data_IF_678570173474
#
_entry.id   IF_678570173474
#
_cell.length_a   1.000
_cell.length_b   1.000
_cell.length_c   1.000
_cell.angle_alpha   90.00
_cell.angle_beta   90.00
_cell.angle_gamma   90.00
#
_symmetry.space_group_name_H-M   'P 1'
#
loop_
_entity.id
_entity.type
_entity.pdbx_description
1 polymer ?
#
# COMPACT_ATOMS: atom_id res chain seq x y z
N UNK A 1 14.96 -2.71 15.87
CA UNK A 1 15.53 -2.29 14.32
C UNK A 1 14.13 -3.19 13.91
N UNK A 2 13.20 -2.73 13.25
CA UNK A 2 12.55 -2.96 12.12
C UNK A 2 13.30 -3.59 10.78
N UNK A 3 13.36 -5.11 10.51
CA UNK A 3 13.83 -5.19 9.13
C UNK A 3 13.18 -5.17 8.35
N UNK A 4 13.75 -5.06 6.95
CA UNK A 4 13.22 -4.79 5.82
C UNK A 4 13.60 -6.07 5.10
N UNK A 5 12.14 -6.73 4.63
CA UNK A 5 12.83 -8.07 3.35
C UNK A 5 11.94 -8.03 2.59
N UNK A 6 13.21 -8.37 1.47
CA UNK A 6 12.14 -8.22 -0.30
C UNK A 6 11.55 -9.44 -0.44
N UNK A 7 10.22 -9.54 -0.34
CA UNK A 7 9.26 -10.20 -0.81
C UNK A 7 8.63 -10.12 -2.43
N UNK A 8 9.11 -11.45 -3.19
CA UNK A 8 9.24 -11.80 -4.50
C UNK A 8 8.00 -11.62 -5.03
N UNK A 9 7.00 -11.88 -4.50
CA UNK A 9 5.46 -11.83 -4.59
C UNK A 9 4.71 -11.30 -3.31
N UNK A 10 4.28 -9.69 -3.85
CA UNK A 10 3.23 -9.22 -2.84
C UNK A 10 1.68 -8.92 -3.73
N UNK A 11 0.75 -8.71 -3.41
CA UNK A 11 -0.53 -8.24 -3.99
C UNK A 11 -0.65 -7.22 -3.38
N UNK A 12 -1.26 -6.14 -4.58
CA UNK A 12 -1.64 -5.10 -3.92
C UNK A 12 -3.09 -5.11 -3.40
N UNK A 13 -3.82 -3.66 -3.14
CA UNK A 13 -5.05 -4.01 -2.49
C UNK A 13 -5.85 -4.17 -4.03
N UNK A 14 -5.56 -3.63 -5.03
CA UNK A 14 -6.35 -4.22 -6.23
C UNK A 14 -5.74 -5.71 -7.04
N UNK A 15 -5.46 -6.74 -6.16
CA UNK A 15 -4.37 -7.90 -6.96
C UNK A 15 -3.90 -7.61 -7.42
N UNK A 16 -3.08 -6.78 -7.64
CA UNK A 16 -1.91 -6.34 -8.94
C UNK A 16 -0.72 -7.33 -8.43
N UNK A 17 -0.05 -8.54 -8.81
CA UNK A 17 1.31 -9.04 -8.02
C UNK A 17 2.10 -8.08 -8.43
N UNK A 18 3.19 -8.08 -7.55
CA UNK A 18 4.50 -7.46 -7.83
C UNK A 18 5.90 -7.76 -6.71
N UNK A 19 6.78 -7.22 -7.06
CA UNK A 19 8.01 -7.23 -5.47
C UNK A 19 7.63 -6.21 -4.84
N UNK A 20 8.07 -6.60 -3.48
CA UNK A 20 7.77 -5.54 -2.29
C UNK A 20 9.07 -5.90 -1.40
N UNK A 21 9.05 -4.78 -0.30
CA UNK A 21 9.48 -4.94 0.74
C UNK A 21 8.59 -5.06 1.77
N UNK A 22 8.77 -5.89 2.94
CA UNK A 22 8.33 -6.15 4.18
C UNK A 22 8.47 -5.73 4.86
N UNK A 23 8.08 -4.71 6.10
CA UNK A 23 8.88 -4.06 6.94
C UNK A 23 8.08 -4.71 8.19
N UNK A 24 8.62 -5.68 9.66
CA UNK A 24 8.05 -5.99 10.44
C UNK A 24 8.29 -5.50 11.66
N UNK A 25 7.91 -4.66 12.37
CA UNK A 25 7.79 -4.44 13.83
C UNK A 25 7.17 -5.13 14.89
N UNK A 26 7.79 -5.53 15.78
CA UNK A 26 7.26 -6.70 17.10
C UNK A 26 7.38 -5.55 18.23
N UNK A 27 5.77 -5.64 18.87
CA UNK A 27 5.67 -4.98 19.75
C UNK A 27 5.04 -6.26 21.33
N UNK A 28 5.16 -5.19 22.56
CA UNK A 28 4.67 -5.92 23.69
C UNK A 28 2.79 -6.94 23.15
N UNK A 29 2.14 -6.46 22.45
CA UNK A 29 0.95 -6.87 22.02
C UNK A 29 0.92 -7.59 20.69
N UNK A 30 1.67 -7.91 20.13
CA UNK A 30 1.68 -8.76 19.03
C UNK A 30 2.53 -7.81 17.71
N UNK A 31 2.39 -7.77 16.46
CA UNK A 31 3.46 -7.09 15.50
C UNK A 31 2.52 -6.42 14.18
N UNK A 32 3.57 -5.24 13.65
CA UNK A 32 2.45 -4.84 12.42
C UNK A 32 3.74 -4.33 11.12
N UNK A 33 3.17 -5.05 10.02
CA UNK A 33 3.91 -5.38 8.75
C UNK A 33 3.00 -4.10 8.21
N UNK A 34 4.05 -3.71 7.42
CA UNK A 34 4.18 -2.75 6.39
C UNK A 34 4.50 -2.97 5.14
N UNK A 35 3.48 -3.53 4.34
CA UNK A 35 4.06 -3.84 2.88
C UNK A 35 3.85 -2.98 1.28
N UNK A 36 4.99 -2.42 0.82
CA UNK A 36 5.48 -1.48 -0.26
C UNK A 36 5.53 -2.45 -1.64
N UNK A 37 4.63 -2.04 -2.71
CA UNK A 37 4.55 -3.27 -3.56
C UNK A 37 4.46 -2.37 -4.73
N UNK A 38 5.46 -3.28 -5.56
CA UNK A 38 5.93 -2.65 -7.00
C UNK A 38 6.01 -3.26 -7.68
N UNK A 39 5.84 -2.67 -9.23
CA UNK A 39 5.96 -3.89 -10.24
C UNK A 39 6.82 -3.96 -10.81
N UNK A 40 7.67 -5.78 -10.72
CA UNK A 40 8.67 -6.58 -10.97
C UNK A 40 9.85 -5.61 -12.10
N UNK A 41 9.45 -5.45 -12.93
CA UNK A 41 10.33 -4.41 -13.79
C UNK A 41 10.58 -3.21 -13.87
N UNK A 42 9.50 -2.54 -13.59
CA UNK A 42 9.96 -0.86 -13.68
C UNK A 42 10.32 -0.43 -12.38
N UNK A 43 9.91 -1.07 -11.25
CA UNK A 43 9.80 -0.98 -9.70
C UNK A 43 8.88 0.36 -9.41
N UNK A 44 7.49 0.20 -10.88
CA UNK A 44 6.57 1.61 -10.57
C UNK A 44 6.00 0.90 -9.46
N UNK A 45 5.72 1.86 -8.20
CA UNK A 45 5.02 1.70 -7.28
C UNK A 45 3.33 1.31 -7.59
N UNK A 46 2.97 0.27 -6.78
CA UNK A 46 1.67 -0.35 -7.41
C UNK A 46 0.63 0.08 -5.82
N UNK A 47 1.00 0.34 -4.65
CA UNK A 47 0.68 0.28 -3.37
C UNK A 47 1.11 0.31 -2.06
N UNK A 48 0.17 -0.03 -1.37
CA UNK A 48 0.57 -0.62 -0.30
C UNK A 48 -0.44 -1.16 0.60
N UNK A 49 0.45 -2.01 1.94
CA UNK A 49 -0.97 -2.73 2.95
C UNK A 49 -0.34 -2.72 4.15
N UNK A 50 -1.02 -2.43 5.07
CA UNK A 50 -0.74 -2.71 6.91
C UNK A 50 -1.29 -3.76 6.85
N UNK A 51 -1.07 -4.77 8.18
CA UNK A 51 -1.35 -5.45 8.52
C UNK A 51 -1.14 -5.47 9.90
N UNK A 52 -1.83 -6.22 11.11
CA UNK A 52 -1.59 -6.14 12.50
C UNK A 52 -1.53 -7.60 12.44
N UNK A 53 -1.15 -8.00 13.67
CA UNK A 53 -1.36 -9.21 14.78
C UNK A 53 -1.59 -8.73 16.01
N UNK A 54 -3.28 -9.53 16.68
CA UNK A 54 -3.23 -9.22 18.06
C UNK A 54 -3.67 -10.46 18.30
N UNK A 55 -2.82 -11.43 19.36
CA UNK A 55 -2.92 -12.51 20.38
C UNK A 55 -2.72 -13.44 18.99
N UNK A 56 -3.94 -14.31 18.63
CA UNK A 56 -3.64 -15.04 17.49
C UNK A 56 -4.42 -14.56 15.88
N UNK A 57 -4.67 -13.26 16.25
CA UNK A 57 -5.55 -13.02 14.42
C UNK A 57 -5.03 -11.87 14.24
N UNK A 58 -4.30 -12.20 12.86
CA UNK A 58 -3.59 -11.03 11.93
C UNK A 58 -5.01 -10.59 11.16
N UNK A 59 -5.12 -9.55 10.76
CA UNK A 59 -5.86 -8.67 10.13
C UNK A 59 -5.36 -7.26 9.43
N UNK A 60 -6.03 -6.99 8.42
CA UNK A 60 -5.74 -6.32 7.25
C UNK A 60 -6.42 -4.66 8.02
N UNK A 61 -5.27 -3.68 8.53
CA UNK A 61 -5.19 -2.71 8.80
C UNK A 61 -5.66 -1.27 7.60
N UNK A 62 -5.10 -1.87 6.01
CA UNK A 62 -5.57 -1.28 5.63
C UNK A 62 -4.73 -1.01 3.97
N UNK A 63 -4.93 -0.53 3.07
CA UNK A 63 -4.15 -0.16 2.01
C UNK A 63 -4.40 0.55 0.95
N UNK A 64 -3.79 0.30 0.08
CA UNK A 64 -4.01 1.74 -1.15
C UNK A 64 -3.01 0.37 -2.42
N UNK A 65 -4.21 0.80 -3.97
CA UNK A 65 -3.80 1.05 -5.48
C UNK A 65 -3.79 2.10 -5.57
N UNK A 66 -2.61 2.23 -6.59
CA UNK A 66 -2.54 3.34 -7.72
C UNK A 66 -3.35 2.47 -9.24
N UNK A 67 -4.37 3.29 -9.36
CA UNK A 67 -5.21 2.90 -10.41
C UNK A 67 -4.99 3.54 -11.26
N UNK A 68 -4.13 4.56 -11.72
CA UNK A 68 -4.28 5.26 -12.97
C UNK A 68 -2.79 6.54 -12.40
N UNK A 69 -2.12 6.51 -13.49
CA UNK A 69 -0.87 7.92 -13.37
C UNK A 69 -1.07 8.61 -14.78
N UNK A 70 -1.11 9.77 -14.74
CA UNK A 70 -1.17 10.61 -15.59
C UNK A 70 -0.58 11.86 -15.86
N UNK A 71 1.01 12.09 -16.44
CA UNK A 71 1.29 13.23 -16.91
C UNK A 71 0.67 14.18 -17.03
N UNK A 72 0.53 15.54 -16.78
CA UNK A 72 0.23 16.77 -17.55
C UNK A 72 0.78 18.15 -16.85
N UNK A 73 0.45 18.20 -18.09
CA UNK A 73 1.37 20.27 -17.94
C UNK A 73 0.77 21.06 -17.18
N UNK A 74 0.00 20.97 -16.89
CA UNK A 74 -0.87 21.91 -15.82
C UNK A 74 -2.07 21.10 -14.83
N UNK A 75 -2.09 21.46 -13.57
CA UNK A 75 -3.20 20.80 -12.95
C UNK A 75 -4.31 20.78 -13.66
N UNK A 76 -5.35 20.08 -13.64
CA UNK A 76 -6.38 19.96 -14.29
C UNK A 76 -7.57 20.10 -13.33
N UNK A 77 -8.41 21.06 -14.26
CA UNK A 77 -9.42 21.69 -13.57
C UNK A 77 -10.65 20.71 -12.80
N UNK A 78 -10.68 21.04 -11.44
CA UNK A 78 -11.47 20.04 -10.46
C UNK A 78 -12.97 20.97 -11.17
N UNK A 79 -14.00 20.10 -11.63
CA UNK A 79 -15.42 20.65 -11.93
C UNK A 79 -16.04 21.12 -10.67
N UNK A 80 -16.65 22.06 -10.94
CA UNK A 80 -17.28 22.98 -9.34
C UNK A 80 -18.32 22.16 -8.90
N UNK A 81 -18.73 20.73 -9.83
CA UNK A 81 -19.62 19.71 -9.16
C UNK A 81 -18.98 18.43 -8.79
N UNK A 82 -17.53 18.47 -9.01
CA UNK A 82 -17.10 17.17 -8.58
C UNK A 82 -17.66 17.41 -6.79
N UNK A 83 -18.41 16.38 -6.09
CA UNK A 83 -18.80 16.34 -4.77
C UNK A 83 -17.76 15.97 -3.82
N UNK A 84 -18.00 17.15 -3.14
CA UNK A 84 -17.07 16.94 -1.82
C UNK A 84 -16.20 15.58 -1.80
N UNK A 85 -15.43 16.01 -1.28
CA UNK A 85 -14.00 14.21 -0.83
C UNK A 85 -14.93 13.77 0.01
N UNK A 86 -15.20 13.27 0.49
CA UNK A 86 -15.94 11.96 1.69
C UNK A 86 -14.43 11.92 2.60
N UNK A 87 -13.67 12.87 3.42
CA UNK A 87 -12.72 12.23 3.98
C UNK A 87 -13.83 11.39 5.62
N UNK A 88 -13.67 10.02 4.96
CA UNK A 88 -13.96 8.79 6.14
C UNK A 88 -12.91 9.23 7.57
#
# INVERSE_FOLDING_TARGET
MPAATVVPDLADTAGRHGVGASIRYEGPDGWERAEFIFERETYRFLGWRTWIERGTEETMLGGTAVLAIKVVDSMPEVPKNAGKPAFC
#
